data_IF_461312903024
#
_entry.id   IF_461312903024
#
_cell.length_a   1.000
_cell.length_b   1.000
_cell.length_c   1.000
_cell.angle_alpha   90.00
_cell.angle_beta   90.00
_cell.angle_gamma   90.00
#
_symmetry.space_group_name_H-M   'P 1'
#
loop_
_entity.id
_entity.type
_entity.pdbx_description
1 polymer ?
#
# COMPACT_ATOMS: atom_id res chain seq x y z
N UNK A 1 17.18 13.68 -17.07
CA UNK A 1 16.16 13.47 -16.76
C UNK A 1 15.05 14.02 -17.24
N UNK A 2 14.30 14.66 -18.02
CA UNK A 2 13.06 15.04 -18.59
C UNK A 2 12.68 13.90 -18.79
N UNK A 3 12.94 12.95 -19.96
CA UNK A 3 12.51 12.05 -21.11
C UNK A 3 11.88 11.01 -20.09
N UNK A 4 12.49 10.97 -18.77
CA UNK A 4 11.92 9.72 -18.19
C UNK A 4 10.86 10.25 -16.93
N UNK A 5 9.92 11.49 -17.19
CA UNK A 5 9.06 12.18 -16.64
C UNK A 5 7.43 12.04 -18.11
N UNK A 6 8.64 12.10 -18.91
CA UNK A 6 7.60 12.52 -20.18
C UNK A 6 7.31 10.84 -20.26
N UNK A 7 8.24 10.36 -20.58
CA UNK A 7 7.77 8.50 -20.65
C UNK A 7 6.63 8.44 -19.88
N UNK A 8 7.06 8.39 -18.64
CA UNK A 8 6.15 8.37 -17.10
C UNK A 8 4.69 8.68 -17.12
N UNK A 9 4.47 9.90 -17.70
CA UNK A 9 3.35 10.72 -17.83
C UNK A 9 2.60 10.06 -19.27
N UNK A 10 3.08 10.02 -20.39
CA UNK A 10 2.74 9.51 -21.60
C UNK A 10 2.26 7.34 -20.97
N UNK A 11 3.07 6.91 -20.38
CA UNK A 11 2.39 6.11 -19.96
C UNK A 11 0.81 5.67 -19.02
N UNK A 12 0.89 6.78 -18.38
CA UNK A 12 0.00 6.88 -17.07
C UNK A 12 -1.39 7.42 -18.05
N UNK A 13 -1.04 8.93 -19.16
CA UNK A 13 -1.89 8.90 -20.01
C UNK A 13 -2.60 7.42 -20.69
N UNK A 14 -1.64 6.94 -21.18
CA UNK A 14 -1.76 5.75 -22.01
C UNK A 14 -2.79 4.36 -21.04
N UNK A 15 -2.50 4.77 -20.04
CA UNK A 15 -3.07 3.97 -18.83
C UNK A 15 -4.68 4.53 -19.05
N UNK A 16 -4.79 5.90 -18.29
CA UNK A 16 -6.26 5.75 -18.09
C UNK A 16 -6.72 6.43 -19.43
N UNK A 17 -6.85 6.47 -20.70
CA UNK A 17 -6.67 6.23 -22.29
C UNK A 17 -7.37 4.72 -22.26
N UNK A 18 -6.70 3.74 -22.09
CA UNK A 18 -6.84 1.91 -22.04
C UNK A 18 -8.07 2.01 -21.62
N UNK A 19 -8.19 2.23 -19.80
CA UNK A 19 -9.18 1.97 -18.94
C UNK A 19 -10.02 2.64 -19.39
N UNK A 20 -10.84 3.79 -20.44
CA UNK A 20 -12.11 4.47 -20.93
C UNK A 20 -11.85 3.86 -21.84
N UNK A 21 -10.96 3.07 -22.90
CA UNK A 21 -10.99 2.17 -23.91
C UNK A 21 -11.93 0.93 -23.36
N UNK A 22 -11.00 0.56 -22.36
CA UNK A 22 -12.04 -0.87 -21.81
C UNK A 22 -13.11 -0.43 -21.89
N UNK A 23 -13.93 0.16 -21.05
CA UNK A 23 -14.84 0.74 -20.41
C UNK A 23 -15.80 1.23 -21.55
N UNK A 24 -15.07 1.46 -22.97
CA UNK A 24 -15.94 1.83 -24.01
C UNK A 24 -16.26 0.72 -25.05
N UNK A 25 -15.12 -0.50 -24.67
CA UNK A 25 -15.18 -1.79 -25.53
C UNK A 25 -15.99 -2.72 -24.90
N UNK A 26 -16.43 -2.56 -23.86
CA UNK A 26 -17.31 -3.85 -22.98
C UNK A 26 -16.60 -4.56 -22.50
N UNK A 27 -15.58 -4.85 -22.20
CA UNK A 27 -14.42 -5.65 -21.49
C UNK A 27 -14.33 -4.87 -20.15
N UNK A 28 -15.18 -6.10 -19.42
CA UNK A 28 -14.82 -5.99 -17.74
C UNK A 28 -13.36 -5.60 -17.26
N UNK A 29 -13.07 -4.52 -16.32
CA UNK A 29 -12.18 -4.45 -15.53
C UNK A 29 -12.01 -5.56 -14.86
N UNK A 30 -10.49 -5.98 -14.64
CA UNK A 30 -10.52 -7.03 -13.33
C UNK A 30 -9.78 -6.89 -12.66
N UNK A 31 -9.51 -8.03 -11.20
CA UNK A 31 -8.35 -7.21 -10.71
C UNK A 31 -7.05 -6.44 -10.75
N UNK A 32 -6.64 -7.45 -12.23
CA UNK A 32 -5.53 -7.24 -12.13
C UNK A 32 -4.97 -5.61 -13.22
N UNK A 33 -6.25 -5.60 -13.82
CA UNK A 33 -6.18 -4.36 -14.38
C UNK A 33 -6.14 -2.83 -13.32
N UNK A 34 -7.09 -2.80 -12.11
CA UNK A 34 -7.22 -2.56 -11.10
C UNK A 34 -5.37 -2.26 -10.33
N UNK A 35 -5.22 -3.00 -9.95
CA UNK A 35 -3.67 -3.24 -9.22
C UNK A 35 -2.84 -2.94 -10.08
N UNK A 36 -2.80 -3.14 -11.73
CA UNK A 36 -1.77 -2.03 -12.24
C UNK A 36 -2.05 -0.68 -12.38
N UNK A 37 -3.33 -0.59 -12.71
CA UNK A 37 -3.04 1.06 -12.56
C UNK A 37 -3.07 1.96 -11.36
N UNK A 38 -3.59 1.18 -10.48
CA UNK A 38 -3.23 1.82 -8.74
C UNK A 38 -1.82 1.77 -8.73
N UNK A 39 -1.04 1.02 -8.75
CA UNK A 39 0.53 0.99 -8.84
C UNK A 39 0.87 2.12 -9.72
N UNK A 40 0.49 2.21 -11.27
CA UNK A 40 1.17 3.30 -12.05
C UNK A 40 0.91 4.89 -11.54
N UNK A 41 -0.13 5.02 -11.31
CA UNK A 41 -0.79 6.00 -10.38
C UNK A 41 -0.15 6.46 -9.19
N UNK A 42 0.39 5.72 -8.40
CA UNK A 42 1.43 6.01 -6.80
C UNK A 42 2.04 5.88 -7.41
N UNK A 43 3.26 5.28 -8.37
CA UNK A 43 4.62 5.59 -8.80
C UNK A 43 4.85 6.80 -9.37
N UNK A 44 3.87 7.80 -9.97
CA UNK A 44 3.54 8.96 -10.88
C UNK A 44 3.39 9.52 -9.54
N UNK A 45 2.92 9.61 -7.91
CA UNK A 45 2.37 11.06 -7.41
C UNK A 45 1.22 11.16 -7.37
N UNK A 46 0.22 10.54 -7.78
CA UNK A 46 -1.22 10.72 -8.39
C UNK A 46 -1.84 9.45 -7.17
N UNK A 47 -1.49 10.18 -5.90
CA UNK A 47 -1.88 9.00 -4.78
C UNK A 47 -3.72 9.39 -4.67
N UNK A 48 -4.21 10.39 -4.84
CA UNK A 48 -5.67 10.95 -5.14
C UNK A 48 -6.13 10.37 -5.93
N UNK A 49 -5.99 9.80 -7.09
CA UNK A 49 -6.36 9.18 -7.89
C UNK A 49 -6.39 7.84 -7.57
N UNK A 50 -5.22 7.36 -7.34
CA UNK A 50 -5.22 5.77 -6.97
C UNK A 50 -5.94 5.29 -5.93
N UNK A 51 -6.30 6.14 -4.86
CA UNK A 51 -7.34 5.66 -4.22
C UNK A 51 -8.66 6.18 -4.47
N UNK A 52 -9.18 6.64 -5.62
CA UNK A 52 -10.14 6.74 -6.33
C UNK A 52 -10.51 5.75 -6.52
N UNK A 53 -9.60 5.15 -7.57
CA UNK A 53 -9.69 3.99 -8.50
C UNK A 53 -9.57 2.54 -7.23
N UNK A 54 -9.14 2.58 -5.94
CA UNK A 54 -9.33 1.68 -5.59
C UNK A 54 -10.69 1.82 -4.71
N UNK A 55 -11.46 2.85 -4.45
CA UNK A 55 -12.64 2.99 -4.11
C UNK A 55 -13.48 2.27 -5.05
N UNK A 56 -13.35 2.67 -6.36
CA UNK A 56 -14.16 2.21 -7.36
C UNK A 56 -14.15 0.57 -7.43
N UNK A 57 -13.03 0.17 -7.29
CA UNK A 57 -12.68 -1.47 -7.46
C UNK A 57 -13.87 -2.21 -6.83
N UNK A 58 -13.86 -1.39 -5.78
CA UNK A 58 -14.71 -2.20 -4.97
C UNK A 58 -16.26 -2.12 -5.12
N UNK A 59 -16.73 -1.25 -5.55
CA UNK A 59 -18.08 -0.46 -5.94
C UNK A 59 -18.20 -1.62 -7.05
N UNK A 60 -17.35 -1.90 -7.68
CA UNK A 60 -17.41 -2.89 -8.83
C UNK A 60 -17.73 -4.26 -8.59
N UNK A 61 -17.50 -4.26 -7.13
CA UNK A 61 -17.36 -5.62 -6.66
C UNK A 61 -16.18 -6.70 -6.97
N UNK A 62 -15.02 -5.65 -7.49
CA UNK A 62 -14.25 -6.36 -7.62
C UNK A 62 -12.77 -6.47 -6.15
N UNK A 63 -12.69 -7.28 -5.82
CA UNK A 63 -11.95 -7.43 -4.67
C UNK A 63 -10.89 -7.24 -4.79
N UNK A 64 -9.93 -6.39 -4.18
CA UNK A 64 -8.56 -5.83 -3.90
C UNK A 64 -7.84 -7.11 -3.63
N UNK A 65 -6.46 -7.54 -4.39
CA UNK A 65 -5.86 -8.68 -3.73
C UNK A 65 -4.54 -7.97 -3.18
N UNK A 66 -3.72 -9.33 -2.21
CA UNK A 66 -2.53 -8.61 -1.09
C UNK A 66 -1.71 -7.66 -1.60
N UNK A 67 -1.66 -7.45 -3.03
CA UNK A 67 -0.70 -6.67 -4.19
C UNK A 67 -1.50 -5.06 -3.89
N UNK A 68 -2.38 -5.26 -3.96
CA UNK A 68 -3.10 -4.04 -4.44
C UNK A 68 -3.15 -3.20 -2.92
N UNK A 69 -3.47 -3.64 -1.68
CA UNK A 69 -3.50 -3.46 -0.71
C UNK A 69 -2.10 -2.69 0.10
N UNK A 70 -1.38 -3.96 -0.32
CA UNK A 70 0.23 -3.30 0.10
C UNK A 70 0.47 -2.01 -0.73
N UNK A 71 -0.36 -2.02 -1.68
CA UNK A 71 0.54 -0.61 -2.41
C UNK A 71 -0.09 0.60 -2.15
N UNK A 72 -1.86 0.45 -1.57
CA UNK A 72 -2.12 1.64 -1.15
C UNK A 72 -1.96 1.94 0.37
N UNK A 73 -1.82 0.88 0.80
CA UNK A 73 -1.12 0.99 2.43
C UNK A 73 -0.02 1.57 2.66
N UNK A 74 1.00 1.40 1.56
CA UNK A 74 2.08 1.84 1.95
C UNK A 74 2.72 3.40 1.18
N UNK A 75 1.20 3.68 0.34
CA UNK A 75 1.17 5.13 0.27
C UNK A 75 0.76 5.82 0.86
N UNK A 76 -0.54 5.76 1.59
CA UNK A 76 -1.04 6.30 2.69
C UNK A 76 0.10 6.83 4.04
N UNK A 77 0.57 5.82 4.08
CA UNK A 77 2.28 6.07 5.32
C UNK A 77 3.09 7.43 4.65
N UNK A 78 3.63 6.79 3.30
CA UNK A 78 3.98 8.23 2.51
C UNK A 78 3.42 9.48 2.63
N UNK A 79 1.84 9.52 2.41
CA UNK A 79 1.09 10.44 2.69
C UNK A 79 0.79 11.33 3.82
N UNK A 80 1.35 10.65 4.96
CA UNK A 80 1.36 10.75 6.27
C UNK A 80 -0.16 10.51 6.96
N UNK A 81 -1.00 9.76 5.96
CA UNK A 81 -2.60 9.16 6.50
C UNK A 81 -2.67 8.00 7.21
N UNK A 82 -1.41 8.00 8.47
CA UNK A 82 -0.69 6.77 8.83
C UNK A 82 -2.06 5.59 9.67
N UNK A 83 -3.44 6.61 9.99
CA UNK A 83 -4.34 6.00 10.61
C UNK A 83 -5.68 5.38 9.46
N UNK A 84 -5.39 5.86 7.85
CA UNK A 84 -5.84 5.11 6.92
C UNK A 84 -5.47 4.35 6.97
N UNK A 85 -4.36 4.15 6.36
CA UNK A 85 -3.31 2.65 6.44
C UNK A 85 -3.49 1.96 7.21
N UNK A 86 -3.76 1.46 8.78
CA UNK A 86 -3.42 1.08 9.86
C UNK A 86 -5.23 0.58 9.77
N UNK A 87 -6.04 1.73 9.21
CA UNK A 87 -7.81 0.95 8.93
C UNK A 87 -7.52 -0.05 7.93
N UNK A 88 -6.55 0.14 6.86
CA UNK A 88 -6.96 -0.64 5.82
C UNK A 88 -6.35 -1.87 5.82
N UNK A 89 -5.20 -2.16 6.84
CA UNK A 89 -4.59 -3.18 6.99
C UNK A 89 -5.38 -3.82 7.92
N UNK A 90 -6.29 -3.71 8.92
CA UNK A 90 -7.56 -3.79 9.82
C UNK A 90 -8.83 -4.53 8.12
N UNK A 91 -8.95 -4.00 7.55
CA UNK A 91 -9.71 -4.32 6.70
C UNK A 91 -9.49 -5.07 5.68
N UNK A 92 -7.63 -5.38 5.86
CA UNK A 92 -7.63 -6.43 4.66
C UNK A 92 -7.76 -7.48 5.17
N UNK A 93 -7.44 -8.09 6.48
CA UNK A 93 -7.08 -9.27 7.64
C UNK A 93 -8.60 -9.38 7.76
N UNK A 94 -9.73 -8.65 7.98
CA UNK A 94 -11.46 -8.73 8.00
C UNK A 94 -11.67 -9.54 6.80
N UNK A 95 -11.66 -9.38 5.69
CA UNK A 95 -11.30 -9.94 4.28
C UNK A 95 -10.70 -10.85 4.12
N UNK A 96 -9.61 -11.56 5.24
CA UNK A 96 -9.29 -12.95 5.00
C UNK A 96 -7.93 -13.13 4.11
N UNK A 97 -7.59 -11.36 4.29
CA UNK A 97 -6.02 -11.42 2.85
C UNK A 97 -5.12 -11.24 4.28
N UNK A 98 -4.16 -11.80 3.96
CA UNK A 98 -2.83 -12.11 4.88
C UNK A 98 -1.85 -10.75 4.49
N UNK A 99 -1.88 -9.84 5.43
CA UNK A 99 -0.91 -8.80 5.06
C UNK A 99 0.51 -8.84 4.87
N UNK A 100 1.68 -8.67 4.13
CA UNK A 100 2.93 -8.93 4.14
C UNK A 100 3.75 -8.15 5.24
N UNK A 101 4.73 -8.71 5.50
CA UNK A 101 5.91 -7.63 6.13
C UNK A 101 5.96 -6.51 5.20
N UNK A 102 5.79 -6.22 3.98
CA UNK A 102 6.04 -5.01 3.56
C UNK A 102 5.25 -3.62 4.05
N UNK A 103 3.56 -4.83 4.42
CA UNK A 103 2.72 -3.83 5.10
C UNK A 103 3.04 -3.51 6.51
N UNK A 104 3.42 -4.61 7.10
CA UNK A 104 3.99 -4.41 8.46
C UNK A 104 4.45 -3.34 8.77
N UNK A 105 6.29 -3.58 7.86
CA UNK A 105 7.15 -2.18 7.92
C UNK A 105 6.98 -0.70 7.64
N UNK A 106 5.96 -0.63 6.78
CA UNK A 106 5.72 0.27 6.38
C UNK A 106 5.02 1.29 7.62
N UNK A 107 4.08 0.49 8.24
CA UNK A 107 3.20 1.02 9.44
C UNK A 107 3.95 1.30 11.00
N UNK A 108 4.55 0.22 10.79
CA UNK A 108 5.80 0.04 12.19
C UNK A 108 6.65 1.33 11.81
N UNK A 109 7.13 1.56 11.03
CA UNK A 109 8.39 2.81 10.24
C UNK A 109 7.29 4.01 10.60
N UNK A 110 6.56 3.97 10.32
CA UNK A 110 5.55 5.48 10.04
C UNK A 110 5.58 5.70 11.58
N UNK A 111 4.70 4.45 12.51
CA UNK A 111 4.29 5.13 14.13
C UNK A 111 5.46 5.10 15.23
N UNK A 112 6.42 4.88 14.48
CA UNK A 112 7.67 4.91 15.08
C UNK A 112 8.45 6.80 14.33
N UNK A 113 8.35 7.00 13.92
CA UNK A 113 8.55 8.61 13.24
C UNK A 113 7.53 9.47 13.75
N UNK A 114 6.49 8.94 14.32
CA UNK A 114 5.43 9.65 14.63
C UNK A 114 5.54 9.58 16.35
N UNK A 115 6.55 9.00 17.05
CA UNK A 115 6.90 8.73 18.49
C UNK A 115 5.33 8.04 19.20
N UNK A 116 4.81 7.43 17.68
CA UNK A 116 3.35 6.02 18.42
C UNK A 116 3.99 4.98 18.54
N UNK A 117 4.42 4.87 19.85
CA UNK A 117 5.20 4.16 20.13
C UNK A 117 4.66 2.47 20.63
N UNK A 118 2.98 3.27 21.33
CA UNK A 118 1.99 1.95 21.98
C UNK A 118 1.25 1.20 20.75
N UNK A 119 1.54 1.75 19.50
CA UNK A 119 0.79 1.18 18.54
C UNK A 119 1.71 0.80 18.10
N UNK A 120 2.61 1.34 17.87
CA UNK A 120 3.77 0.45 16.81
C UNK A 120 4.16 -0.98 17.82
N UNK A 121 3.44 -1.12 19.12
CA UNK A 121 4.26 -1.99 19.97
C UNK A 121 2.52 -3.07 19.57
N UNK A 122 1.69 -2.64 19.59
CA UNK A 122 0.70 -3.22 19.40
C UNK A 122 0.39 -4.24 18.42
N UNK A 123 0.66 -3.44 17.18
CA UNK A 123 0.76 -3.69 15.67
C UNK A 123 1.75 -4.63 15.72
N UNK A 124 3.17 -4.62 16.46
CA UNK A 124 4.11 -5.72 16.42
C UNK A 124 3.37 -7.14 16.97
N UNK A 125 2.66 -6.97 18.13
CA UNK A 125 2.55 -8.08 19.39
C UNK A 125 1.09 -8.69 18.23
N UNK A 126 0.36 -8.13 17.09
CA UNK A 126 -0.47 -8.83 16.43
C UNK A 126 -0.01 -9.37 15.40
N UNK A 127 1.70 -8.86 15.04
CA UNK A 127 2.27 -9.90 13.90
C UNK A 127 2.82 -10.86 14.61
N UNK A 128 3.20 -11.45 15.71
CA UNK A 128 3.64 -12.36 16.19
C UNK A 128 2.43 -13.32 16.45
N UNK A 129 1.42 -12.73 16.73
CA UNK A 129 0.17 -13.65 16.98
C UNK A 129 -0.10 -14.59 15.92
N UNK A 130 -0.21 -13.82 15.08
CA UNK A 130 -0.46 -13.91 13.33
C UNK A 130 0.47 -15.13 13.23
N UNK A 131 0.21 -16.57 12.58
CA UNK A 131 1.15 -17.89 12.02
C UNK A 131 2.09 -17.25 10.85
N UNK A 132 2.41 -15.78 10.76
CA UNK A 132 3.55 -15.81 9.77
C UNK A 132 4.56 -16.48 10.38
N UNK A 133 5.36 -17.73 9.67
CA UNK A 133 6.60 -18.16 9.52
C UNK A 133 7.39 -16.30 9.60
N UNK A 134 7.79 -15.93 10.68
CA UNK A 134 8.01 -14.82 10.61
C UNK A 134 10.03 -15.31 10.04
N UNK A 135 9.53 -15.54 8.54
CA UNK A 135 10.77 -15.36 8.13
C UNK A 135 12.11 -14.28 8.53
N UNK A 136 13.31 -14.84 8.76
CA UNK A 136 14.33 -14.02 9.64
C UNK A 136 14.29 -12.66 9.06
N UNK A 137 13.83 -12.04 8.02
CA UNK A 137 13.60 -11.15 7.26
C UNK A 137 12.97 -10.16 7.52
N UNK A 138 11.89 -10.85 8.13
CA UNK A 138 10.67 -9.90 8.88
C UNK A 138 11.34 -9.20 10.27
N UNK A 139 11.75 -10.15 11.34
CA UNK A 139 12.11 -9.63 12.27
C UNK A 139 13.49 -8.93 12.18
N UNK A 140 14.49 -9.07 11.48
CA UNK A 140 15.70 -8.32 10.98
C UNK A 140 15.07 -6.73 10.49
N UNK A 141 13.87 -6.79 9.39
CA UNK A 141 13.55 -5.43 9.37
C UNK A 141 12.86 -4.44 10.35
N UNK A 142 12.39 -5.21 11.40
CA UNK A 142 11.52 -4.98 12.59
C UNK A 142 12.96 -4.23 13.37
N UNK A 143 14.41 -4.96 13.74
CA UNK A 143 14.93 -4.90 14.92
C UNK A 143 15.49 -3.62 13.90
N UNK A 144 16.46 -3.39 12.63
CA UNK A 144 16.66 -2.60 12.05
C UNK A 144 16.05 -1.14 11.70
N UNK A 145 14.81 -1.24 11.76
CA UNK A 145 13.64 -0.01 12.00
C UNK A 145 13.42 0.23 13.51
N UNK A 146 13.65 -0.51 14.35
CA UNK A 146 13.68 0.06 15.72
C UNK A 146 15.05 0.83 16.50
N UNK A 147 16.13 0.10 15.58
CA UNK A 147 17.26 0.94 15.95
C UNK A 147 18.11 1.82 15.35
N UNK A 148 17.36 1.96 13.99
CA UNK A 148 17.19 3.72 13.17
C UNK A 148 16.33 4.58 13.99
N UNK A 149 15.03 4.43 14.55
CA UNK A 149 14.51 4.76 15.20
C UNK A 149 14.71 5.50 16.31
N UNK A 150 15.88 5.03 17.23
CA UNK A 150 16.27 5.32 18.76
C UNK A 150 17.68 5.88 18.16
N UNK A 151 18.23 6.25 17.33
CA UNK A 151 18.99 7.56 17.03
C UNK A 151 18.65 8.48 16.20
N UNK A 152 17.50 8.51 15.78
CA UNK A 152 16.83 10.28 15.84
C UNK A 152 16.38 10.74 17.17
N UNK A 153 16.45 10.50 18.24
CA UNK A 153 16.15 10.63 19.51
C UNK A 153 17.21 11.01 20.54
N UNK A 154 18.45 11.54 20.51
CA UNK A 154 19.84 11.74 20.65
C UNK A 154 20.45 12.74 19.73
#
# INVERSE_FOLDING_TARGET
MILHITVQKDAILLDLAVYNVMLKLNSKPNYSTFSTFIDGLCKSGRTQDALKLFDEMSERGVLPNKITYTIILSRLCQAKRTDDAHRLLTVMKSRGCKPDCVAYNALLNEFCILGRVDEAYTLLKSFENEDYVADIKGFTCLVDGFVRTKRKFT
#
